data_IF_777575029260
#
_entry.id   IF_777575029260
#
_cell.length_a   1.000
_cell.length_b   1.000
_cell.length_c   1.000
_cell.angle_alpha   90.00
_cell.angle_beta   90.00
_cell.angle_gamma   90.00
#
_symmetry.space_group_name_H-M   'P 1'
#
loop_
_entity.id
_entity.type
_entity.pdbx_description
1 polymer ?
#
# COMPACT_ATOMS: atom_id res chain seq x y z
N UNK A 1 -8.08 3.09 14.24
CA UNK A 1 -6.71 2.57 14.30
C UNK A 1 -6.02 2.68 15.09
N UNK A 2 -4.74 1.30 15.59
CA UNK A 2 -4.39 1.33 16.70
C UNK A 2 -2.88 1.92 16.40
N UNK A 3 -2.40 2.59 16.66
CA UNK A 3 -1.07 3.60 16.95
C UNK A 3 0.13 2.76 16.72
N UNK A 4 1.02 2.85 16.16
CA UNK A 4 2.31 1.82 15.68
C UNK A 4 2.67 2.34 17.00
N UNK A 5 3.88 1.07 17.91
CA UNK A 5 4.36 1.37 18.65
C UNK A 5 5.91 1.75 18.75
N UNK A 6 6.63 2.31 19.39
CA UNK A 6 8.25 2.21 19.98
C UNK A 6 9.15 2.04 18.94
N UNK A 7 9.03 0.40 19.34
CA UNK A 7 9.44 -1.22 18.92
C UNK A 7 8.85 -1.15 16.90
N UNK A 8 7.28 -0.47 16.87
CA UNK A 8 6.66 -0.68 15.18
C UNK A 8 8.12 0.04 14.55
N UNK A 9 8.35 1.67 15.16
CA UNK A 9 8.69 2.64 14.28
C UNK A 9 10.00 2.90 14.23
N UNK A 10 10.65 1.75 15.21
CA UNK A 10 12.15 1.57 15.27
C UNK A 10 11.93 -0.27 14.18
N UNK A 11 11.65 -0.21 13.86
CA UNK A 11 11.66 -1.65 12.79
C UNK A 11 11.35 -1.06 11.39
N UNK A 12 10.05 -0.45 11.50
CA UNK A 12 9.76 -0.03 10.16
C UNK A 12 11.08 1.28 9.38
N UNK A 13 11.36 1.97 10.66
CA UNK A 13 12.65 3.07 10.06
C UNK A 13 14.11 1.93 9.82
N UNK A 14 14.04 1.19 10.17
CA UNK A 14 15.13 0.13 9.28
C UNK A 14 14.47 -0.73 8.51
N UNK A 15 13.73 -0.62 7.96
CA UNK A 15 12.58 -1.66 7.02
C UNK A 15 13.09 -0.57 5.76
N UNK A 16 12.51 0.79 6.30
CA UNK A 16 12.18 1.84 4.60
C UNK A 16 13.74 2.65 4.68
N UNK A 17 14.79 2.25 5.63
CA UNK A 17 16.13 2.92 5.72
C UNK A 17 15.67 4.61 6.08
N UNK A 18 14.68 5.09 6.01
CA UNK A 18 14.33 6.43 6.88
C UNK A 18 13.07 6.13 8.11
N UNK A 19 13.41 7.25 8.98
CA UNK A 19 12.34 7.26 9.79
C UNK A 19 10.66 7.84 8.83
N UNK A 20 9.42 7.07 9.42
CA UNK A 20 8.11 7.29 9.10
C UNK A 20 7.88 8.83 9.07
N UNK A 21 7.25 9.51 8.45
CA UNK A 21 6.78 11.14 8.25
C UNK A 21 5.78 11.36 8.74
N UNK A 22 4.72 9.99 9.12
CA UNK A 22 3.35 10.16 9.17
C UNK A 22 2.86 8.95 10.50
N UNK A 23 1.90 8.95 10.51
CA UNK A 23 1.58 8.28 11.76
C UNK A 23 0.69 6.93 11.15
N UNK A 24 1.31 5.50 11.10
CA UNK A 24 0.62 4.11 10.99
C UNK A 24 0.79 3.78 11.87
N UNK A 25 0.06 1.95 11.28
CA UNK A 25 -0.30 1.00 11.63
C UNK A 25 0.11 -0.06 11.13
N UNK A 26 0.59 -1.04 12.06
CA UNK A 26 1.18 -2.49 11.20
C UNK A 26 0.24 -3.82 11.61
N UNK A 27 -0.29 -3.87 10.35
CA UNK A 27 -1.56 -4.39 10.02
C UNK A 27 -1.31 -6.00 9.54
N UNK A 28 -0.09 -6.43 9.10
CA UNK A 28 0.04 -7.24 8.87
C UNK A 28 1.73 -7.88 8.96
N UNK A 29 2.03 -8.59 9.80
CA UNK A 29 3.00 -9.23 10.57
C UNK A 29 3.52 -10.84 10.07
N UNK A 30 5.13 -10.93 10.31
CA UNK A 30 5.37 -12.16 9.82
C UNK A 30 4.90 -13.12 11.22
N UNK A 31 5.34 -14.35 11.18
CA UNK A 31 5.31 -15.41 12.30
C UNK A 31 6.33 -15.45 13.34
N UNK A 32 7.32 -14.26 12.98
CA UNK A 32 8.42 -13.55 13.60
C UNK A 32 7.68 -12.47 14.74
N UNK A 33 6.94 -11.96 14.02
CA UNK A 33 6.09 -10.63 14.36
C UNK A 33 6.64 -9.39 13.99
N UNK A 34 7.93 -9.61 13.30
CA UNK A 34 8.01 -8.26 12.34
C UNK A 34 6.70 -7.91 10.87
N UNK A 35 7.25 -6.50 10.82
CA UNK A 35 5.83 -5.55 10.15
C UNK A 35 6.32 -6.65 8.44
N UNK A 36 5.18 -6.83 7.91
CA UNK A 36 5.34 -7.03 6.44
C UNK A 36 4.06 -5.91 5.56
N UNK A 37 2.89 -5.25 6.53
CA UNK A 37 2.39 -4.37 5.62
C UNK A 37 2.24 -3.25 7.35
N UNK A 38 2.05 -1.94 6.42
CA UNK A 38 1.67 -0.38 7.74
C UNK A 38 0.61 -0.11 6.71
N UNK A 39 -0.20 0.74 7.36
CA UNK A 39 -1.34 1.46 6.91
C UNK A 39 -1.00 2.80 7.28
N UNK A 40 -0.99 3.66 6.46
CA UNK A 40 -0.29 4.81 6.84
C UNK A 40 -1.88 5.89 7.57
N UNK A 41 -1.38 7.06 8.02
CA UNK A 41 -2.44 7.86 7.96
C UNK A 41 -2.44 8.38 6.62
N UNK A 42 -3.64 9.06 6.44
CA UNK A 42 -3.78 9.73 4.68
C UNK A 42 -2.91 11.31 4.87
N UNK A 43 -2.54 11.82 5.79
CA UNK A 43 -1.75 13.09 6.23
C UNK A 43 -0.19 12.53 6.61
N UNK A 44 0.76 12.93 6.40
CA UNK A 44 2.20 13.29 7.19
C UNK A 44 1.60 14.50 8.40
N UNK A 45 3.02 14.35 9.48
CA UNK A 45 3.02 14.78 10.49
C UNK A 45 3.03 16.19 10.18
N UNK A 46 3.40 16.92 9.19
CA UNK A 46 3.37 18.57 8.31
C UNK A 46 1.77 18.96 7.92
N UNK A 47 1.12 17.83 7.68
CA UNK A 47 -0.28 17.94 7.17
C UNK A 47 -0.62 17.91 5.40
N UNK A 48 1.36 17.24 4.90
CA UNK A 48 1.82 16.78 3.61
C UNK A 48 0.83 15.74 3.17
N UNK A 49 -0.23 14.91 1.94
CA UNK A 49 -1.03 14.23 1.25
C UNK A 49 -0.04 13.02 1.46
N UNK A 50 -0.55 11.69 1.99
CA UNK A 50 0.17 11.06 1.99
C UNK A 50 -1.13 9.84 1.29
N UNK A 51 -0.89 9.69 -0.35
CA UNK A 51 -1.94 9.15 -1.22
C UNK A 51 -2.03 7.96 -1.03
N UNK A 52 -0.60 6.71 -0.44
CA UNK A 52 -0.69 5.50 -0.27
C UNK A 52 -0.98 5.19 1.26
N UNK A 53 -1.91 4.41 1.13
CA UNK A 53 -2.75 3.68 2.45
C UNK A 53 -1.89 3.15 3.18
N UNK A 54 -1.57 1.69 1.80
CA UNK A 54 -0.51 0.45 2.41
C UNK A 54 0.20 -0.04 1.50
N UNK A 55 1.49 0.02 2.91
CA UNK A 55 3.13 0.15 2.16
C UNK A 55 3.03 -1.51 2.24
N UNK A 56 3.78 -1.85 1.39
CA UNK A 56 5.00 -2.91 1.55
C UNK A 56 5.96 -3.15 2.12
N UNK A 57 6.24 -3.69 3.34
CA UNK A 57 7.48 -3.05 4.27
C UNK A 57 8.10 -4.43 4.72
N UNK A 58 7.69 -5.69 4.37
CA UNK A 58 7.87 -7.01 4.73
C UNK A 58 9.31 -7.16 3.45
N UNK A 59 10.53 -7.15 4.25
CA UNK A 59 11.51 -7.68 3.20
C UNK A 59 11.24 -8.31 1.85
N UNK A 60 11.19 -9.90 2.18
CA UNK A 60 10.41 -11.15 1.55
C UNK A 60 9.61 -10.38 0.84
N UNK A 61 8.74 -9.94 1.32
CA UNK A 61 7.77 -9.78 0.03
C UNK A 61 8.08 -8.72 -0.78
N UNK A 62 8.69 -7.34 -0.20
CA UNK A 62 8.88 -6.63 -1.04
C UNK A 62 10.23 -6.63 -2.37
N UNK A 63 10.99 -7.29 -1.72
CA UNK A 63 11.76 -8.22 -2.70
C UNK A 63 11.66 -9.11 -3.76
N UNK A 64 10.52 -9.71 -3.67
CA UNK A 64 9.70 -10.66 -4.57
C UNK A 64 9.04 -10.02 -5.59
N UNK A 65 8.04 -8.66 -5.24
CA UNK A 65 7.62 -8.17 -6.25
C UNK A 65 8.12 -6.92 -6.70
N UNK A 66 9.62 -6.35 -5.83
CA UNK A 66 10.62 -5.70 -7.06
C UNK A 66 11.19 -6.43 -7.76
N UNK A 67 11.27 -7.70 -7.88
CA UNK A 67 11.61 -8.53 -9.06
C UNK A 67 10.58 -8.84 -10.42
N UNK A 68 8.88 -8.62 -9.95
CA UNK A 68 8.00 -8.72 -10.87
C UNK A 68 8.00 -7.75 -11.68
N UNK A 69 8.24 -6.54 -10.58
CA UNK A 69 8.24 -5.07 -11.75
C UNK A 69 9.42 -4.57 -12.05
N UNK A 70 10.70 -5.01 -12.13
CA UNK A 70 11.44 -4.67 -12.73
C UNK A 70 11.81 -5.89 -13.88
N UNK A 71 10.97 -6.75 -14.04
CA UNK A 71 10.83 -7.77 -15.29
C UNK A 71 9.39 -7.24 -16.26
N UNK A 72 8.91 -6.04 -16.10
CA UNK A 72 8.14 -5.15 -16.52
C UNK A 72 6.61 -5.37 -16.08
N UNK A 73 6.59 -6.72 -14.83
CA UNK A 73 5.10 -6.87 -14.89
C UNK A 73 3.99 -6.15 -14.81
N UNK A 74 4.12 -5.07 -14.37
CA UNK A 74 2.98 -3.68 -14.55
C UNK A 74 2.56 -3.57 -15.67
N UNK A 75 3.11 -3.66 -16.75
CA UNK A 75 2.60 -3.33 -18.04
C UNK A 75 1.43 -5.00 -18.40
N UNK A 76 1.84 -5.64 -18.02
CA UNK A 76 1.51 -6.96 -17.68
C UNK A 76 0.02 -6.83 -17.23
N UNK A 77 0.35 -6.89 -15.73
CA UNK A 77 -1.06 -6.38 -14.92
C UNK A 77 -2.23 -5.62 -15.28
N UNK A 78 -1.71 -4.40 -16.38
CA UNK A 78 -1.87 -3.67 -16.93
C UNK A 78 -3.28 -4.10 -17.95
N UNK A 79 -2.72 -5.43 -18.60
CA UNK A 79 -3.16 -5.53 -20.29
C UNK A 79 -4.38 -6.81 -19.88
N UNK A 80 -4.09 -7.52 -18.76
CA UNK A 80 -4.52 -8.91 -18.17
C UNK A 80 -5.59 -8.61 -16.92
N UNK A 81 -5.46 -7.85 -16.33
CA UNK A 81 -6.47 -7.31 -15.24
C UNK A 81 -7.83 -6.50 -15.95
N UNK A 82 -8.79 -7.10 -15.64
CA UNK A 82 -10.24 -6.10 -15.84
C UNK A 82 -10.19 -4.71 -15.53
N UNK A 83 -10.23 -3.80 -16.73
CA UNK A 83 -10.31 -2.17 -16.56
C UNK A 83 -11.19 -1.94 -15.70
N UNK A 84 -12.64 -2.41 -15.52
CA UNK A 84 -13.40 -2.07 -15.12
C UNK A 84 -13.40 -2.23 -13.38
N UNK A 85 -12.98 -3.75 -12.92
CA UNK A 85 -12.50 -3.84 -11.73
C UNK A 85 -10.92 -3.39 -11.21
N UNK A 86 -10.51 -3.13 -11.97
CA UNK A 86 -9.48 -1.90 -11.60
C UNK A 86 -9.82 -0.65 -11.29
N UNK A 87 -10.33 -0.11 -11.88
CA UNK A 87 -11.38 1.50 -11.20
C UNK A 87 -12.22 1.17 -10.13
N UNK A 88 -12.75 0.28 -9.63
CA UNK A 88 -13.27 -0.17 -8.68
C UNK A 88 -12.81 -0.43 -7.21
N UNK A 89 -11.35 -1.02 -7.94
CA UNK A 89 -10.43 -1.36 -6.94
C UNK A 89 -9.78 0.33 -6.74
N UNK A 90 -9.50 1.25 -7.72
CA UNK A 90 -8.70 2.25 -6.96
C UNK A 90 -10.18 3.26 -6.24
N UNK A 91 -11.39 3.42 -6.55
CA UNK A 91 -12.30 4.13 -6.17
C UNK A 91 -12.18 3.34 -4.60
N UNK A 92 -12.58 1.99 -4.15
CA UNK A 92 -12.69 1.84 -2.53
C UNK A 92 -11.07 2.13 -2.08
N UNK A 93 -10.11 2.09 -2.35
CA UNK A 93 -9.09 2.55 -1.61
C UNK A 93 -9.38 3.96 -1.55
N UNK A 94 -9.74 4.98 -2.71
CA UNK A 94 -9.72 5.91 -2.56
C UNK A 94 -10.67 6.64 -1.13
N UNK A 95 -11.85 5.63 -1.44
CA UNK A 95 -13.11 5.80 -0.53
C UNK A 95 -12.44 5.68 0.89
N UNK A 96 -11.94 4.36 1.43
CA UNK A 96 -11.48 4.17 2.28
C UNK A 96 -9.96 4.83 3.22
N UNK A 97 -8.97 5.31 1.79
CA UNK A 97 -8.52 6.26 2.37
C UNK A 97 -9.01 7.86 2.77
N UNK A 98 -9.83 8.25 2.18
CA UNK A 98 -10.64 9.97 2.35
C UNK A 98 -11.45 9.99 3.76
N UNK A 99 -12.16 8.62 3.86
CA UNK A 99 -12.48 8.49 5.27
C UNK A 99 -12.34 8.42 6.25
N UNK A 100 -10.60 8.86 6.53
CA UNK A 100 -9.56 8.52 7.75
C UNK A 100 -9.38 9.74 7.63
N UNK A 101 -9.41 11.08 6.88
CA UNK A 101 -9.03 12.17 6.73
C UNK A 101 -10.09 13.00 7.73
N UNK A 102 -9.41 13.48 8.68
CA UNK A 102 -10.08 14.37 9.93
C UNK A 102 -11.23 15.26 8.92
N UNK A 103 -12.62 15.63 9.65
CA UNK A 103 -13.62 16.05 9.20
C UNK A 103 -13.41 17.64 9.03
N UNK A 104 -12.65 18.09 9.88
CA UNK A 104 -11.98 19.55 9.94
C UNK A 104 -10.91 19.74 9.46
N UNK A 105 -10.28 18.97 8.71
CA UNK A 105 -9.32 19.11 7.83
C UNK A 105 -9.51 20.18 6.33
N UNK A 106 -8.64 21.01 6.81
CA UNK A 106 -8.85 22.11 5.23
C UNK A 106 -7.90 22.49 4.48
N UNK A 107 -6.91 21.61 4.89
CA UNK A 107 -5.61 21.93 3.77
C UNK A 107 -5.05 20.90 2.51
N UNK A 108 -4.39 20.46 1.95
CA UNK A 108 -3.97 20.14 0.71
C UNK A 108 -4.82 18.10 1.23
N UNK A 109 -5.65 17.71 0.15
CA UNK A 109 -5.65 16.30 0.43
C UNK A 109 -5.46 15.08 -0.41
N UNK A 110 -5.15 13.88 -0.06
CA UNK A 110 -4.54 12.88 -1.18
C UNK A 110 -5.35 13.05 -1.96
N UNK A 111 -5.05 12.26 -3.41
CA UNK A 111 -6.25 12.13 -4.49
C UNK A 111 -5.82 10.74 -5.12
N UNK A 112 -6.77 10.15 -6.10
CA UNK A 112 -6.42 8.75 -6.78
C UNK A 112 -6.52 7.36 -6.22
N UNK A 113 -6.27 6.26 -6.39
CA UNK A 113 -6.42 5.47 -6.15
C UNK A 113 -5.04 4.81 -5.59
N UNK A 114 -4.83 3.76 -5.44
CA UNK A 114 -4.08 2.58 -4.73
C UNK A 114 -2.50 3.72 -5.63
N UNK A 115 -1.53 3.98 -4.99
CA UNK A 115 -0.66 4.21 -5.00
C UNK A 115 -0.18 6.05 -5.21
N UNK A 116 -1.56 6.50 -5.54
CA UNK A 116 -1.99 7.52 -5.87
C UNK A 116 -1.69 7.81 -7.46
N UNK A 117 -2.37 6.65 -8.19
CA UNK A 117 -2.24 6.67 -9.78
C UNK A 117 -3.96 7.24 -10.00
N UNK A 118 -3.68 7.74 -10.68
CA UNK A 118 -5.17 8.63 -11.35
C UNK A 118 -6.15 7.27 -11.88
N UNK A 119 -5.10 7.16 -12.90
CA UNK A 119 -5.67 4.92 -13.61
C UNK A 119 -4.64 4.35 -13.93
N UNK A 120 -4.71 3.29 -14.24
CA UNK A 120 -3.64 2.26 -14.64
C UNK A 120 -2.98 1.57 -13.16
N UNK A 121 -1.88 1.34 -13.31
CA UNK A 121 -0.89 0.49 -12.67
C UNK A 121 0.15 0.98 -12.22
N UNK A 122 0.48 1.96 -10.93
CA UNK A 122 1.67 3.14 -10.66
C UNK A 122 2.51 1.82 -10.39
N UNK A 123 2.11 0.89 -9.27
CA UNK A 123 3.52 0.47 -7.92
C UNK A 123 2.54 -0.58 -7.78
N UNK A 124 3.29 -2.22 -8.24
CA UNK A 124 2.51 -3.33 -7.28
C UNK A 124 2.34 -3.57 -6.23
N UNK A 125 3.54 -3.02 -5.18
CA UNK A 125 4.02 -3.03 -4.17
C UNK A 125 2.81 -2.79 -3.03
N UNK A 126 1.80 -1.41 -3.39
CA UNK A 126 0.93 -1.42 -2.80
C UNK A 126 -0.44 -1.66 -3.15
N UNK A 127 -0.48 -2.12 -4.30
CA UNK A 127 -1.77 -3.16 -5.05
C UNK A 127 -1.39 -4.32 -3.88
N UNK A 128 -0.47 -4.90 -4.00
CA UNK A 128 0.25 -6.08 -3.55
C UNK A 128 -0.17 -6.20 -1.77
N UNK A 129 -0.02 -5.45 -1.33
CA UNK A 129 0.19 -4.93 0.47
C UNK A 129 -1.39 -4.87 0.68
N UNK A 130 -1.99 -3.59 0.03
CA UNK A 130 -3.95 -3.67 -0.45
C UNK A 130 -4.28 -5.03 -0.39
N UNK A 131 -4.19 -5.72 -1.20
CA UNK A 131 -4.90 -7.10 -1.31
C UNK A 131 -4.32 -7.93 -0.13
N UNK A 132 -2.79 -8.38 1.18
CA UNK A 132 -2.81 -8.95 1.72
C UNK A 132 -3.70 -8.22 3.09
N UNK A 133 -4.09 -7.54 2.91
CA UNK A 133 -5.01 -6.71 4.11
C UNK A 133 -6.47 -7.25 3.80
N UNK A 134 -7.17 -7.04 2.65
CA UNK A 134 -8.62 -7.28 2.88
C UNK A 134 -8.99 -8.08 1.78
N UNK A 135 -8.05 -8.34 0.86
CA UNK A 135 -8.23 -9.18 -0.16
C UNK A 135 -9.23 -8.78 -1.42
N UNK A 136 -9.53 -7.72 -2.00
CA UNK A 136 -10.03 -6.93 -2.47
C UNK A 136 -9.27 -6.27 -3.75
N UNK A 137 -7.94 -6.23 -4.16
CA UNK A 137 -7.34 -5.63 -4.61
C UNK A 137 -7.13 -6.95 -5.85
N UNK A 138 -7.64 -6.26 -7.04
CA UNK A 138 -7.46 -6.98 -8.02
C UNK A 138 -5.99 -7.83 -8.71
N UNK A 139 -5.13 -6.50 -8.67
CA UNK A 139 -3.83 -6.60 -9.25
C UNK A 139 -3.12 -7.22 -7.95
N UNK A 140 -3.80 -6.77 -7.05
CA UNK A 140 -2.81 -7.64 -5.44
C UNK A 140 -3.01 -8.90 -5.69
N UNK A 141 -4.36 -9.28 -5.94
CA UNK A 141 -4.39 -10.79 -6.37
C UNK A 141 -3.92 -11.38 -7.86
N UNK A 142 -3.70 -10.60 -8.39
CA UNK A 142 -2.79 -11.15 -9.47
C UNK A 142 -1.10 -11.23 -9.23
N UNK A 143 -0.84 -10.22 -8.49
CA UNK A 143 0.53 -10.49 -8.14
C UNK A 143 0.72 -11.62 -7.27
N UNK A 144 -0.19 -12.12 -6.32
CA UNK A 144 -0.36 -13.43 -5.12
C UNK A 144 0.01 -14.31 -6.28
N UNK A 145 -0.86 -14.40 -7.16
CA UNK A 145 -0.41 -16.08 -8.23
C UNK A 145 0.81 -15.70 -8.92
N UNK A 146 1.17 -14.46 -9.37
CA UNK A 146 2.57 -14.84 -9.96
C UNK A 146 3.11 -15.00 -9.10
N UNK A 147 3.15 -14.91 -7.69
CA UNK A 147 4.42 -15.21 -6.73
C UNK A 147 4.43 -16.37 -6.43
N UNK A 148 3.53 -16.86 -6.37
CA UNK A 148 3.10 -18.79 -6.19
C UNK A 148 3.44 -19.45 -7.43
N UNK A 149 3.87 -19.36 -8.27
CA UNK A 149 4.10 -19.92 -9.49
C UNK A 149 5.43 -19.96 -9.85
N UNK A 150 6.43 -19.31 -9.42
CA UNK A 150 7.79 -18.89 -9.01
C UNK A 150 8.70 -19.64 -7.75
#
# INVERSE_FOLDING_TARGET
MTKASDLDIARVTELLGRQPQGDFEVVLRDASGSPIVVKNEPLLFDGTPMPTRYWLVGPKEHMAVSRLESAGFIDLAESEVDAEELRLTHERYAAERDSAIPKDHTGPRPHGGVAGTRVGVKCLHAHYANWLVDKTDVVGQWVDRRLQQG
#
